data_IF_732532135254
#
_entry.id   IF_732532135254
#
_cell.length_a   1.000
_cell.length_b   1.000
_cell.length_c   1.000
_cell.angle_alpha   90.00
_cell.angle_beta   90.00
_cell.angle_gamma   90.00
#
_symmetry.space_group_name_H-M   'P 1'
#
loop_
_entity.id
_entity.type
_entity.pdbx_description
1 polymer ?
#
# COMPACT_ATOMS: atom_id res chain seq x y z
N UNK A 1 -2.91 -23.95 26.16
CA UNK A 1 -3.49 -22.53 25.60
C UNK A 1 -2.80 -21.60 25.95
N UNK A 2 -1.91 -20.65 25.57
CA UNK A 2 -2.07 -19.29 25.80
C UNK A 2 -1.25 -18.30 24.41
N UNK A 3 -1.91 -17.90 23.78
CA UNK A 3 -1.83 -17.01 22.71
C UNK A 3 -0.97 -16.25 22.91
N UNK A 4 0.15 -15.90 23.02
CA UNK A 4 0.87 -14.72 22.79
C UNK A 4 1.14 -13.64 21.32
N UNK A 5 0.05 -12.66 21.94
CA UNK A 5 0.31 -11.37 21.07
C UNK A 5 1.30 -11.02 20.34
N UNK A 6 1.59 -10.82 19.00
CA UNK A 6 3.08 -10.52 18.60
C UNK A 6 2.37 -9.16 17.69
N UNK A 7 2.66 -8.05 18.20
CA UNK A 7 2.43 -6.48 17.49
C UNK A 7 3.87 -6.47 16.82
N UNK A 8 4.11 -6.75 15.51
CA UNK A 8 5.04 -5.84 14.36
C UNK A 8 4.80 -4.57 14.11
N UNK A 9 5.10 -3.77 14.29
CA UNK A 9 4.93 -2.01 14.02
C UNK A 9 5.84 -2.30 12.57
N UNK A 10 5.36 -1.80 11.79
CA UNK A 10 6.03 -1.46 10.49
C UNK A 10 6.64 0.10 10.28
N UNK A 11 7.04 0.34 10.83
CA UNK A 11 7.60 1.82 10.17
C UNK A 11 8.91 1.88 9.48
N UNK A 12 9.69 2.30 8.27
CA UNK A 12 10.89 2.41 7.98
C UNK A 12 11.38 3.35 8.26
N UNK A 13 12.53 3.17 8.27
CA UNK A 13 13.60 3.98 8.20
C UNK A 13 15.19 3.43 7.52
N UNK A 14 15.64 3.91 6.65
CA UNK A 14 17.17 3.51 6.48
C UNK A 14 17.83 4.53 6.87
N UNK A 15 18.83 4.21 7.42
CA UNK A 15 20.54 4.24 7.17
C UNK A 15 21.27 3.82 8.08
N UNK A 16 22.37 3.57 8.06
CA UNK A 16 23.75 2.16 8.30
C UNK A 16 24.37 3.03 9.74
N UNK A 17 24.28 1.93 10.65
CA UNK A 17 25.10 2.06 12.05
C UNK A 17 24.70 1.36 13.34
N UNK A 18 25.74 0.58 13.57
CA UNK A 18 25.51 -0.64 14.35
C UNK A 18 24.65 -1.25 15.56
N UNK A 19 24.38 -2.23 15.66
CA UNK A 19 23.21 -3.05 16.06
C UNK A 19 23.21 -2.80 17.93
N UNK A 20 22.65 -2.65 18.59
CA UNK A 20 22.54 -2.28 20.65
C UNK A 20 21.32 -2.96 20.68
N UNK A 21 21.58 -4.16 21.05
CA UNK A 21 20.44 -4.97 21.52
C UNK A 21 19.62 -4.51 23.03
N UNK A 22 18.49 -3.69 23.16
CA UNK A 22 18.21 -3.12 24.68
C UNK A 22 16.96 -4.56 24.51
N UNK A 23 16.86 -4.71 25.80
CA UNK A 23 15.74 -5.76 26.23
C UNK A 23 15.39 -5.73 27.41
N UNK A 24 13.83 -5.32 27.91
CA UNK A 24 13.20 -4.81 29.00
C UNK A 24 12.60 -6.34 29.88
N UNK A 25 13.09 -6.28 31.35
CA UNK A 25 12.45 -7.14 31.84
C UNK A 25 12.43 -6.79 33.25
N UNK A 26 11.15 -6.98 33.81
CA UNK A 26 10.88 -6.78 35.67
C UNK A 26 11.21 -4.86 36.00
N UNK A 27 10.40 -3.66 34.93
CA UNK A 27 10.67 -2.97 35.16
C UNK A 27 11.89 -2.20 35.68
N UNK A 28 13.06 -2.04 34.66
CA UNK A 28 14.53 -1.55 34.60
C UNK A 28 15.38 -1.52 33.48
N UNK A 29 15.58 -0.19 32.71
CA UNK A 29 16.30 -0.96 31.97
C UNK A 29 17.98 -1.14 32.29
N UNK A 30 18.33 -1.88 31.96
CA UNK A 30 19.97 -2.31 31.69
C UNK A 30 20.38 -2.44 30.90
N UNK A 31 21.39 -1.95 30.68
CA UNK A 31 22.61 -1.65 29.84
C UNK A 31 24.15 -2.18 29.59
N UNK A 32 24.44 -3.13 29.12
CA UNK A 32 25.48 -3.91 29.16
C UNK A 32 26.64 -3.48 28.10
N UNK A 33 27.81 -2.36 29.15
CA UNK A 33 29.12 -2.13 28.08
C UNK A 33 30.29 -2.64 28.15
N UNK A 34 29.90 -3.68 27.26
CA UNK A 34 31.40 -4.95 27.38
C UNK A 34 32.88 -4.19 27.32
N UNK A 35 33.46 -3.99 28.20
CA UNK A 35 34.87 -4.19 28.07
C UNK A 35 35.89 -4.41 27.40
N UNK A 36 36.61 -3.66 27.10
CA UNK A 36 38.38 -4.25 26.48
C UNK A 36 39.27 -2.87 26.98
N UNK A 37 40.47 -3.38 27.10
CA UNK A 37 41.60 -2.31 28.24
C UNK A 37 42.37 -1.54 27.02
N UNK A 38 42.76 -0.10 27.79
CA UNK A 38 43.66 0.81 26.77
C UNK A 38 45.15 0.54 26.82
N UNK A 39 45.17 1.43 25.70
CA UNK A 39 47.05 1.71 25.98
C UNK A 39 46.87 3.19 25.61
N UNK A 40 48.19 3.46 26.23
CA UNK A 40 48.81 5.28 26.07
C UNK A 40 48.94 5.69 25.34
N UNK A 41 49.34 6.85 25.41
CA UNK A 41 50.26 7.66 24.71
C UNK A 41 49.68 9.53 24.23
N UNK A 42 49.67 10.31 24.97
CA UNK A 42 50.38 11.40 24.72
C UNK A 42 49.96 12.23 23.60
N UNK A 43 49.66 13.98 23.18
CA UNK A 43 50.05 15.12 24.19
C UNK A 43 49.83 16.10 23.28
N UNK A 44 49.79 17.30 24.29
CA UNK A 44 49.56 18.46 23.92
C UNK A 44 48.58 19.09 23.03
N UNK A 45 47.95 20.03 24.20
CA UNK A 45 47.34 21.54 24.04
C UNK A 45 48.00 22.77 23.53
N UNK A 46 47.36 23.45 22.88
CA UNK A 46 46.70 24.79 23.35
C UNK A 46 46.06 25.20 22.35
N UNK A 47 44.97 26.12 23.25
CA UNK A 47 44.05 27.17 22.97
C UNK A 47 44.82 28.10 21.77
N UNK A 48 43.81 29.02 20.82
CA UNK A 48 43.19 29.83 21.49
C UNK A 48 42.81 30.88 20.17
N UNK A 49 41.70 31.20 20.61
CA UNK A 49 40.77 32.61 19.91
C UNK A 49 40.22 32.23 18.15
N UNK A 50 39.10 32.90 17.88
CA UNK A 50 38.67 34.03 17.07
C UNK A 50 39.10 34.05 15.75
N UNK A 51 37.80 34.03 14.73
CA UNK A 51 37.08 34.59 13.76
C UNK A 51 37.73 35.21 12.51
N UNK A 52 37.81 34.86 11.15
CA UNK A 52 36.10 35.42 10.49
C UNK A 52 36.30 35.04 9.24
N UNK A 53 35.21 34.60 8.82
CA UNK A 53 34.86 34.69 6.94
C UNK A 53 35.03 33.46 6.18
N UNK A 54 33.98 33.08 5.64
CA UNK A 54 33.04 33.67 4.53
C UNK A 54 32.33 32.47 4.15
N UNK A 55 31.23 32.92 3.38
CA UNK A 55 29.88 32.53 3.15
C UNK A 55 30.16 31.21 2.69
N UNK A 56 29.38 29.97 2.86
CA UNK A 56 28.91 29.14 1.75
C UNK A 56 27.51 29.06 2.31
N UNK A 57 26.68 29.32 0.94
CA UNK A 57 24.97 29.15 0.54
C UNK A 57 24.80 27.81 0.20
N UNK A 58 24.62 27.47 1.73
CA UNK A 58 23.40 26.02 1.99
C UNK A 58 22.05 26.32 1.54
N UNK A 59 21.83 25.79 0.23
CA UNK A 59 20.89 25.08 0.00
C UNK A 59 19.49 24.59 0.81
N UNK A 60 18.90 24.88 2.16
CA UNK A 60 18.34 23.94 2.66
C UNK A 60 17.41 23.01 1.97
N UNK A 61 17.29 22.08 1.57
CA UNK A 61 16.27 21.26 1.19
C UNK A 61 15.08 21.15 2.23
N UNK A 62 14.00 21.61 1.86
CA UNK A 62 12.93 21.69 2.44
C UNK A 62 12.12 20.96 2.14
N UNK A 63 12.31 19.65 2.95
CA UNK A 63 11.69 18.32 2.66
C UNK A 63 10.11 18.69 3.25
N UNK A 64 9.01 18.86 1.78
CA UNK A 64 7.81 19.39 2.30
C UNK A 64 7.47 18.40 2.33
N UNK A 65 6.58 17.94 3.55
CA UNK A 65 5.65 17.39 4.00
C UNK A 65 4.35 17.31 3.23
N UNK A 66 4.03 16.03 2.36
CA UNK A 66 3.09 15.96 1.39
C UNK A 66 1.86 16.16 2.56
N UNK A 67 1.24 16.63 2.55
CA UNK A 67 -0.29 16.77 3.45
C UNK A 67 -1.23 15.51 2.98
N UNK A 68 -1.76 14.67 3.05
CA UNK A 68 -2.72 13.95 3.11
C UNK A 68 -3.60 14.34 2.31
N UNK A 69 -3.83 14.81 1.22
CA UNK A 69 -5.30 15.80 0.49
C UNK A 69 -6.12 14.69 0.86
N UNK A 70 -7.51 15.98 1.52
CA UNK A 70 -8.57 15.06 1.64
C UNK A 70 -8.98 14.76 0.68
N UNK A 71 -9.60 13.29 0.62
CA UNK A 71 -10.41 12.95 -0.67
C UNK A 71 -11.62 13.66 -0.80
N UNK A 72 -11.85 14.47 -2.03
CA UNK A 72 -12.45 15.45 -1.78
C UNK A 72 -14.07 15.03 -2.04
N UNK A 73 -14.81 15.18 -0.70
CA UNK A 73 -16.16 14.49 -0.13
C UNK A 73 -17.02 14.47 -1.90
N UNK A 74 -17.20 13.41 -1.47
CA UNK A 74 -18.13 12.40 -2.53
C UNK A 74 -18.23 13.01 -4.17
N UNK A 75 -17.83 12.31 -5.00
CA UNK A 75 -18.22 12.92 -6.88
C UNK A 75 -19.67 13.01 -6.75
N UNK A 76 -20.13 14.04 -7.29
CA UNK A 76 -21.21 14.92 -7.70
C UNK A 76 -22.73 14.01 -7.89
N UNK A 77 -22.61 12.20 -8.07
CA UNK A 77 -22.95 11.68 -7.89
C UNK A 77 -23.74 10.93 -6.52
N UNK A 78 -23.54 11.28 -5.56
CA UNK A 78 -22.73 10.46 -4.39
C UNK A 78 -22.14 8.78 -4.28
N UNK A 79 -21.10 8.82 -5.30
CA UNK A 79 -20.76 7.56 -5.12
C UNK A 79 -19.18 7.61 -4.65
N UNK A 80 -19.12 6.36 -4.21
CA UNK A 80 -17.29 6.32 -3.96
C UNK A 80 -16.48 6.70 -5.19
N UNK A 81 -15.41 7.77 -5.25
CA UNK A 81 -14.75 8.46 -5.91
C UNK A 81 -13.39 7.19 -6.53
N UNK A 82 -13.48 6.82 -7.56
CA UNK A 82 -12.47 5.78 -8.37
C UNK A 82 -11.27 5.86 -8.40
N UNK A 83 -10.75 6.53 -7.48
CA UNK A 83 -9.49 6.18 -7.03
C UNK A 83 -8.27 5.13 -5.99
N UNK A 84 -7.74 4.63 -7.37
CA UNK A 84 -7.44 2.94 -7.44
C UNK A 84 -5.93 4.02 -7.54
N UNK A 85 -4.63 3.39 -6.41
CA UNK A 85 -3.39 3.71 -6.43
C UNK A 85 -2.65 1.80 -7.15
N UNK A 86 -2.52 2.33 -8.82
CA UNK A 86 -1.87 0.99 -8.90
C UNK A 86 -0.27 0.82 -9.21
N UNK A 87 0.58 0.03 -8.40
CA UNK A 87 2.09 -0.08 -8.82
C UNK A 87 2.37 -1.29 -9.27
N UNK A 88 3.29 -1.45 -10.31
CA UNK A 88 3.50 -2.42 -11.07
C UNK A 88 4.94 -2.66 -10.71
N UNK A 89 4.84 -4.26 -10.72
CA UNK A 89 6.67 -4.77 -10.02
C UNK A 89 6.90 -5.93 -10.67
N UNK A 90 8.08 -5.86 -11.08
CA UNK A 90 9.31 -6.86 -12.14
C UNK A 90 9.87 -7.90 -11.34
N UNK A 91 9.57 -8.93 -10.54
CA UNK A 91 9.80 -9.73 -9.39
C UNK A 91 10.71 -8.60 -8.17
N UNK A 92 9.73 -8.20 -7.84
CA UNK A 92 9.96 -7.64 -6.02
C UNK A 92 9.98 -5.94 -6.73
N UNK A 93 10.72 -5.46 -7.68
CA UNK A 93 11.04 -4.41 -8.07
C UNK A 93 10.47 -3.44 -8.77
N UNK A 94 9.75 -2.52 -8.21
CA UNK A 94 9.11 -1.32 -8.15
C UNK A 94 9.32 -0.94 -9.81
N UNK A 95 8.27 -0.53 -10.96
CA UNK A 95 8.61 -0.20 -11.93
C UNK A 95 7.56 0.67 -12.34
N UNK A 96 6.53 1.01 -12.00
CA UNK A 96 5.42 2.11 -12.03
C UNK A 96 4.49 1.89 -10.99
N UNK A 97 4.42 3.35 -11.04
CA UNK A 97 3.14 3.55 -10.12
C UNK A 97 2.77 5.00 -10.09
N UNK A 98 1.34 5.00 -10.16
CA UNK A 98 0.46 5.69 -10.25
C UNK A 98 -0.97 5.70 -9.60
N UNK A 99 -1.67 6.72 -9.49
CA UNK A 99 -3.07 7.09 -8.89
C UNK A 99 -4.05 7.09 -10.23
N UNK A 100 -5.39 6.48 -10.75
CA UNK A 100 -6.03 6.31 -11.43
C UNK A 100 -6.92 7.25 -10.86
N UNK A 101 -7.51 8.17 -11.29
CA UNK A 101 -8.69 8.86 -10.98
C UNK A 101 -9.92 8.60 -11.72
N UNK A 102 -10.37 7.75 -12.61
CA UNK A 102 -11.17 7.16 -13.51
C UNK A 102 -11.55 5.53 -12.83
N UNK A 103 -13.22 5.59 -13.33
CA UNK A 103 -13.93 4.06 -12.79
C UNK A 103 -13.41 3.40 -13.47
N UNK A 104 -13.06 4.04 -14.84
CA UNK A 104 -12.63 2.24 -15.80
C UNK A 104 -11.01 2.67 -16.45
N UNK A 105 -10.47 1.63 -16.54
CA UNK A 105 -8.93 1.65 -16.54
C UNK A 105 -8.86 0.30 -16.92
N UNK A 106 -7.54 0.35 -17.99
CA UNK A 106 -6.69 -0.38 -18.74
C UNK A 106 -5.80 -0.86 -18.77
N UNK A 107 -5.14 -2.14 -18.17
CA UNK A 107 -3.54 -2.23 -17.85
C UNK A 107 -3.05 -3.19 -18.97
N UNK A 108 -2.63 -2.29 -19.78
CA UNK A 108 -1.94 -2.78 -21.40
C UNK A 108 -0.37 -2.75 -21.24
N UNK A 109 0.34 -3.42 -22.43
CA UNK A 109 1.63 -3.41 -22.50
C UNK A 109 1.66 -2.38 -23.71
N UNK A 110 1.52 -2.68 -24.80
CA UNK A 110 1.01 -1.89 -26.46
C UNK A 110 -0.27 -0.61 -25.85
N UNK A 111 0.12 0.03 -26.83
CA UNK A 111 -1.06 1.00 -26.90
C UNK A 111 -2.49 -0.29 -27.41
N UNK A 112 -3.06 0.08 -27.05
CA UNK A 112 -4.86 -0.33 -27.33
C UNK A 112 -5.12 -0.44 -28.28
N UNK A 113 -5.74 -1.55 -29.40
CA UNK A 113 -6.56 -1.59 -30.36
C UNK A 113 -7.41 -0.11 -30.30
N UNK A 114 -7.65 0.33 -31.74
CA UNK A 114 -7.95 1.45 -31.81
C UNK A 114 -9.83 1.40 -31.23
N UNK A 115 -10.25 -0.12 -31.53
CA UNK A 115 -11.57 0.05 -31.40
C UNK A 115 -11.84 -0.33 -29.87
N UNK A 116 -11.07 0.22 -28.69
CA UNK A 116 -11.57 0.76 -27.44
C UNK A 116 -12.05 1.85 -27.18
N UNK A 117 -13.10 2.47 -26.45
CA UNK A 117 -13.68 3.62 -26.77
C UNK A 117 -12.48 4.31 -25.30
N UNK A 118 -11.37 4.98 -25.98
CA UNK A 118 -10.34 6.17 -25.05
C UNK A 118 -11.13 6.87 -24.41
N UNK A 119 -11.99 7.30 -24.73
CA UNK A 119 -12.82 9.14 -24.12
C UNK A 119 -12.87 8.76 -22.88
N UNK A 120 -13.09 7.53 -22.25
CA UNK A 120 -13.83 6.89 -21.23
C UNK A 120 -12.51 6.80 -20.16
N UNK A 121 -11.56 5.65 -20.63
CA UNK A 121 -11.04 4.81 -20.12
C UNK A 121 -9.48 5.10 -19.70
N UNK A 122 -9.07 4.97 -18.64
CA UNK A 122 -7.28 5.45 -17.96
C UNK A 122 -6.87 4.54 -18.71
N UNK A 123 -5.41 4.43 -19.23
CA UNK A 123 -5.02 3.71 -19.89
C UNK A 123 -3.49 3.80 -18.41
N UNK A 124 -3.47 1.97 -18.38
CA UNK A 124 -2.21 2.13 -17.45
C UNK A 124 -1.28 1.62 -17.81
N UNK A 125 -0.20 1.83 -18.50
CA UNK A 125 0.64 1.30 -19.61
C UNK A 125 1.76 0.36 -18.80
N UNK A 126 1.93 -1.12 -19.42
CA UNK A 126 2.76 -1.87 -18.58
C UNK A 126 4.14 -0.84 -19.10
N UNK A 127 5.50 -1.00 -17.71
CA UNK A 127 6.86 -0.08 -18.45
C UNK A 127 7.64 -1.78 -19.09
N UNK A 128 8.55 -0.83 -20.39
CA UNK A 128 9.17 -1.70 -20.97
C UNK A 128 10.26 -3.16 -19.62
N UNK A 129 10.24 -4.91 -19.54
CA UNK A 129 11.59 -4.65 -18.89
C UNK A 129 12.86 -4.35 -19.22
N UNK A 130 13.34 -3.65 -20.77
CA UNK A 130 14.50 -3.47 -21.05
C UNK A 130 15.66 -3.08 -19.86
N UNK A 131 14.96 -2.52 -18.70
CA UNK A 131 16.21 -1.93 -17.48
C UNK A 131 16.25 -3.27 -16.93
N UNK A 132 16.07 -4.28 -17.02
CA UNK A 132 16.33 -5.79 -16.19
C UNK A 132 17.65 -6.11 -16.30
N UNK A 133 18.46 -6.19 -15.78
CA UNK A 133 19.46 -6.61 -15.28
C UNK A 133 19.57 -8.24 -15.94
N UNK A 134 18.94 -9.53 -15.44
CA UNK A 134 18.61 -10.55 -15.76
C UNK A 134 18.26 -10.63 -17.25
N UNK A 135 18.96 -11.04 -18.32
CA UNK A 135 18.21 -11.16 -19.55
C UNK A 135 17.19 -12.38 -19.88
N UNK A 136 17.10 -13.31 -18.63
CA UNK A 136 16.47 -14.63 -18.89
C UNK A 136 15.48 -13.70 -18.24
N UNK A 137 15.29 -13.36 -17.36
CA UNK A 137 14.02 -12.14 -16.49
C UNK A 137 13.30 -11.65 -17.72
N UNK A 138 14.08 -10.89 -18.43
CA UNK A 138 13.70 -9.82 -19.44
C UNK A 138 13.04 -10.28 -20.37
N UNK A 139 13.23 -11.29 -20.83
CA UNK A 139 12.64 -12.27 -22.17
C UNK A 139 11.29 -12.84 -21.67
N UNK A 140 11.15 -13.57 -20.75
CA UNK A 140 10.22 -13.99 -20.44
C UNK A 140 9.54 -13.09 -19.72
N UNK A 141 9.07 -11.85 -19.08
CA UNK A 141 8.74 -10.11 -18.52
C UNK A 141 8.38 -9.92 -20.15
N UNK A 142 9.02 -9.55 -20.84
CA UNK A 142 8.28 -9.37 -22.22
C UNK A 142 7.13 -10.35 -23.21
N UNK A 143 8.20 -11.61 -23.23
CA UNK A 143 6.99 -12.70 -23.62
C UNK A 143 5.66 -12.47 -22.83
N UNK A 144 5.03 -12.45 -21.77
CA UNK A 144 3.89 -12.22 -20.57
C UNK A 144 3.74 -10.71 -20.81
N UNK A 145 4.37 -9.94 -21.03
CA UNK A 145 3.61 -8.10 -21.28
C UNK A 145 2.96 -8.26 -22.44
N UNK A 146 3.53 -9.12 -23.55
CA UNK A 146 2.77 -8.76 -25.35
C UNK A 146 1.23 -9.05 -25.27
N UNK A 147 0.98 -10.40 -24.42
CA UNK A 147 0.07 -11.20 -23.97
C UNK A 147 -0.87 -10.54 -22.76
N UNK A 148 -0.33 -8.97 -22.06
CA UNK A 148 -1.23 -8.65 -21.38
C UNK A 148 -2.54 -7.73 -21.90
N UNK A 149 -3.67 -7.61 -21.57
CA UNK A 149 -5.02 -6.82 -21.45
C UNK A 149 -5.88 -6.76 -20.42
N UNK A 150 -5.85 -6.26 -19.48
CA UNK A 150 -6.84 -6.34 -17.80
C UNK A 150 -7.54 -5.09 -18.14
N UNK A 151 -9.11 -4.84 -18.22
CA UNK A 151 -9.69 -3.99 -17.82
C UNK A 151 -10.06 -4.57 -16.23
N UNK A 152 -10.43 -3.20 -15.62
CA UNK A 152 -10.69 -2.62 -14.40
C UNK A 152 -11.78 -1.61 -14.78
N UNK A 153 -13.11 -1.95 -13.68
CA UNK A 153 -14.37 -1.42 -13.47
C UNK A 153 -14.53 -1.14 -12.32
N UNK A 154 -14.31 0.01 -11.81
CA UNK A 154 -15.50 0.24 -10.39
C UNK A 154 -16.92 0.70 -11.02
N UNK A 155 -17.94 0.24 -10.46
CA UNK A 155 -19.39 0.03 -10.31
C UNK A 155 -20.48 -0.38 -8.97
N UNK A 156 -21.01 0.05 -9.23
CA UNK A 156 -22.40 -0.30 -8.24
C UNK A 156 -21.48 -0.70 -7.09
N UNK A 157 -20.84 0.14 -6.40
CA UNK A 157 -19.61 -0.41 -5.35
C UNK A 157 -18.98 -1.28 -5.28
N UNK A 158 -18.41 -2.12 -6.58
CA UNK A 158 -17.99 -3.27 -6.45
C UNK A 158 -16.47 -2.71 -7.64
N UNK A 159 -15.66 -3.60 -7.42
CA UNK A 159 -13.88 -3.41 -8.59
C UNK A 159 -14.13 -4.69 -9.46
N UNK A 160 -14.90 -4.80 -10.34
CA UNK A 160 -14.93 -5.72 -11.60
C UNK A 160 -13.35 -5.99 -12.48
N UNK A 161 -12.96 -7.02 -12.94
CA UNK A 161 -11.80 -7.02 -13.53
C UNK A 161 -12.26 -8.20 -14.87
N UNK A 162 -11.79 -7.68 -15.81
CA UNK A 162 -12.28 -8.49 -17.14
C UNK A 162 -10.95 -8.74 -18.19
N UNK A 163 -10.24 -10.23 -17.77
CA UNK A 163 -9.16 -10.18 -18.96
C UNK A 163 -9.36 -10.57 -20.26
N UNK A 164 -8.68 -9.28 -21.24
CA UNK A 164 -8.91 -9.34 -22.79
C UNK A 164 -8.26 -10.11 -23.53
N UNK A 165 -6.92 -10.19 -23.43
CA UNK A 165 -5.73 -11.14 -23.52
C UNK A 165 -5.73 -12.74 -23.05
N UNK A 166 -4.57 -13.21 -23.97
CA UNK A 166 -4.23 -14.65 -23.32
C UNK A 166 -3.35 -14.80 -22.24
N UNK A 167 -2.56 -13.74 -21.48
CA UNK A 167 -2.27 -13.84 -20.43
C UNK A 167 -2.86 -14.19 -19.10
N UNK A 168 -3.19 -15.03 -18.65
CA UNK A 168 -3.44 -15.70 -17.53
C UNK A 168 -3.12 -14.20 -16.26
N UNK A 169 -4.58 -14.00 -15.98
CA UNK A 169 -4.44 -13.30 -14.88
C UNK A 169 -4.85 -14.33 -13.06
N UNK A 170 -4.19 -14.25 -12.33
CA UNK A 170 -4.68 -14.75 -10.93
C UNK A 170 -4.79 -13.62 -10.04
N UNK A 171 -5.78 -13.47 -9.16
CA UNK A 171 -5.95 -12.69 -8.18
C UNK A 171 -6.21 -13.31 -6.50
N UNK A 172 -5.56 -12.43 -5.69
CA UNK A 172 -5.72 -12.27 -4.50
C UNK A 172 -6.26 -11.20 -3.52
N UNK A 173 -7.01 -11.28 -2.14
CA UNK A 173 -6.50 -10.01 -1.28
C UNK A 173 -5.17 -10.18 -0.31
N UNK A 174 -4.51 -9.48 0.04
CA UNK A 174 -3.04 -9.40 1.25
C UNK A 174 -3.22 -10.85 1.44
N UNK A 175 -4.36 -10.65 2.15
CA UNK A 175 -4.65 -11.68 3.88
C UNK A 175 -5.18 -12.48 3.06
N UNK A 176 -5.44 -13.21 1.93
CA UNK A 176 -5.12 -14.65 1.19
C UNK A 176 -3.84 -15.03 0.88
N UNK A 177 -2.61 -14.09 0.35
CA UNK A 177 -1.28 -14.69 0.71
C UNK A 177 -0.79 -14.62 1.77
N UNK A 178 -0.75 -14.10 2.64
CA UNK A 178 -0.33 -14.04 3.88
C UNK A 178 -0.36 -15.64 5.11
N UNK A 179 -2.34 -15.97 5.02
CA UNK A 179 -2.58 -16.82 6.30
C UNK A 179 -2.46 -18.01 5.23
N UNK A 180 -1.62 -18.10 4.11
CA UNK A 180 -1.30 -19.64 3.39
C UNK A 180 -2.72 -19.92 3.32
N UNK A 181 -3.86 -19.69 3.17
CA UNK A 181 -5.14 -19.94 2.69
C UNK A 181 -5.45 -19.84 1.30
N UNK A 182 -4.18 -19.88 0.14
CA UNK A 182 -4.13 -19.87 -1.00
C UNK A 182 -5.36 -20.67 -1.83
N UNK A 183 -6.50 -19.74 -2.32
CA UNK A 183 -7.68 -20.37 -3.31
C UNK A 183 -7.03 -19.32 -4.30
N UNK A 184 -5.92 -18.93 -5.41
CA UNK A 184 -5.85 -18.21 -5.38
C UNK A 184 -6.89 -17.97 -6.98
N UNK A 185 -7.66 -17.51 -7.33
CA UNK A 185 -8.75 -17.14 -8.24
C UNK A 185 -8.33 -16.69 -9.57
N UNK A 186 -8.39 -17.38 -10.79
CA UNK A 186 -8.32 -17.44 -12.05
C UNK A 186 -9.72 -16.49 -12.56
N UNK A 187 -8.70 -15.11 -13.22
CA UNK A 187 -9.43 -14.58 -14.11
C UNK A 187 -9.99 -15.44 -15.07
N UNK A 188 -11.22 -15.89 -15.42
CA UNK A 188 -11.48 -16.25 -16.78
C UNK A 188 -11.44 -15.15 -17.97
N UNK A 189 -11.48 -15.47 -19.42
CA UNK A 189 -11.13 -14.79 -20.08
C UNK A 189 -12.35 -14.03 -20.77
N UNK A 190 -12.27 -13.14 -20.89
CA UNK A 190 -13.84 -12.22 -21.62
C UNK A 190 -14.75 -12.13 -20.90
N UNK A 191 -14.41 -12.93 -19.72
CA UNK A 191 -15.33 -12.85 -18.58
C UNK A 191 -15.29 -11.79 -17.35
N UNK A 192 -15.82 -11.41 -17.15
CA UNK A 192 -16.50 -10.25 -15.89
C UNK A 192 -16.00 -10.87 -14.25
N UNK A 193 -15.29 -10.26 -13.65
CA UNK A 193 -15.60 -11.18 -12.27
C UNK A 193 -15.07 -9.88 -11.44
N UNK A 194 -15.88 -10.10 -10.22
CA UNK A 194 -16.01 -9.38 -9.04
C UNK A 194 -14.47 -9.83 -8.31
N UNK A 195 -13.47 -8.77 -8.15
CA UNK A 195 -12.50 -8.93 -7.50
C UNK A 195 -12.51 -7.97 -6.10
N UNK A 196 -13.46 -6.98 -5.43
CA UNK A 196 -13.37 -6.31 -4.68
C UNK A 196 -15.06 -5.12 -3.86
N UNK A 197 -15.32 -5.60 -3.00
CA UNK A 197 -16.81 -5.30 -2.72
C UNK A 197 -16.19 -4.39 -1.81
N UNK A 198 -17.11 -2.79 -2.17
CA UNK A 198 -17.07 -1.96 -1.03
C UNK A 198 -17.85 -1.41 -0.03
N UNK A 199 -19.26 -2.09 -0.14
CA UNK A 199 -19.95 -2.86 1.10
C UNK A 199 -19.63 -3.69 2.32
N UNK A 200 -18.85 -4.72 1.84
CA UNK A 200 -18.22 -5.39 2.60
C UNK A 200 -17.15 -4.85 3.66
N UNK A 201 -16.40 -4.19 2.91
CA UNK A 201 -15.15 -2.97 3.36
C UNK A 201 -15.39 -2.32 4.59
N UNK A 202 -17.08 -1.77 4.20
CA UNK A 202 -17.32 -0.85 5.05
C UNK A 202 -17.95 -1.23 6.28
N UNK A 203 -18.64 -2.66 5.99
CA UNK A 203 -18.97 -3.25 7.56
C UNK A 203 -18.08 -3.98 8.38
N UNK A 204 -17.13 -4.71 6.86
CA UNK A 204 -16.18 -5.22 8.10
C UNK A 204 -15.18 -3.40 8.81
N UNK A 205 -14.94 -2.52 8.74
CA UNK A 205 -14.25 -1.66 8.80
C UNK A 205 -15.22 -1.30 10.13
N UNK A 206 -16.00 -0.93 10.10
CA UNK A 206 -17.79 -0.76 11.35
C UNK A 206 -17.08 -1.47 12.29
N UNK A 207 -17.49 -3.10 12.09
CA UNK A 207 -16.94 -3.65 12.73
C UNK A 207 -16.06 -3.97 13.79
N UNK A 208 -14.72 -3.45 13.29
CA UNK A 208 -12.94 -3.32 13.73
C UNK A 208 -12.85 -2.27 14.36
N UNK A 209 -14.06 -0.62 14.25
CA UNK A 209 -13.98 0.08 14.95
C UNK A 209 -14.58 -0.41 16.43
N UNK A 210 -16.12 -1.09 16.30
CA UNK A 210 -16.99 -1.52 17.34
C UNK A 210 -16.07 -2.72 18.03
N UNK A 211 -14.92 -2.92 17.73
CA UNK A 211 -14.44 -4.03 18.44
C UNK A 211 -15.24 -5.69 18.60
N UNK A 212 -16.09 -5.71 17.60
CA UNK A 212 -17.01 -6.83 17.18
C UNK A 212 -16.09 -7.77 16.50
N UNK A 213 -14.82 -7.32 15.67
CA UNK A 213 -14.27 -8.31 14.96
C UNK A 213 -12.79 -7.71 15.49
N UNK A 214 -11.53 -8.78 15.45
CA UNK A 214 -10.13 -8.29 15.81
C UNK A 214 -9.22 -7.80 15.13
N UNK A 215 -9.95 -8.31 14.00
CA UNK A 215 -8.72 -7.91 12.60
C UNK A 215 -9.32 -6.70 11.92
N UNK A 216 -8.28 -5.72 11.36
CA UNK A 216 -9.31 -4.86 10.46
C UNK A 216 -9.35 -5.58 9.19
N UNK A 217 -10.54 -4.33 7.64
CA UNK A 217 -10.68 -5.16 6.55
C UNK A 217 -9.38 -5.18 5.79
N UNK A 218 -9.50 -6.14 5.02
CA UNK A 218 -8.24 -5.88 4.00
C UNK A 218 -8.87 -5.26 2.58
N UNK A 219 -7.94 -4.22 2.01
CA UNK A 219 -8.09 -3.82 0.93
C UNK A 219 -7.15 -3.36 0.24
N UNK A 220 -6.03 -4.17 0.22
CA UNK A 220 -4.87 -4.35 -0.59
C UNK A 220 -5.49 -5.54 -1.40
N UNK A 221 -5.57 -5.34 -3.47
CA UNK A 221 -5.71 -6.79 -4.36
C UNK A 221 -4.63 -6.84 -4.97
N UNK A 222 -3.80 -8.07 -4.90
CA UNK A 222 -2.62 -8.27 -5.79
C UNK A 222 -3.29 -9.08 -7.24
N UNK A 223 -2.72 -8.60 -8.31
CA UNK A 223 -3.16 -9.66 -9.31
C UNK A 223 -1.45 -10.23 -9.93
N UNK A 224 -1.88 -11.37 -10.31
CA UNK A 224 -0.40 -11.60 -10.98
C UNK A 224 -0.46 -12.46 -12.28
N UNK A 225 0.26 -11.66 -13.52
CA UNK A 225 0.27 -11.86 -14.60
C UNK A 225 1.09 -13.46 -14.92
N UNK A 226 0.61 -14.14 -15.69
CA UNK A 226 1.72 -15.51 -16.23
C UNK A 226 1.61 -16.57 -14.99
N UNK A 227 1.49 -16.29 -13.45
CA UNK A 227 1.91 -17.03 -12.71
C UNK A 227 1.20 -17.16 -11.25
N UNK A 228 0.55 -18.73 -11.34
CA UNK A 228 -0.45 -18.62 -9.53
C UNK A 228 0.46 -18.38 -8.37
N UNK A 229 -0.39 -17.59 -7.51
CA UNK A 229 0.22 -17.77 -6.36
C UNK A 229 0.09 -18.89 -6.09
N UNK A 230 1.39 -19.39 -4.51
CA UNK A 230 1.66 -20.49 -4.14
C UNK A 230 2.48 -20.15 -2.93
N UNK A 231 2.51 -20.96 -1.77
CA UNK A 231 2.97 -20.84 -0.61
C UNK A 231 4.95 -21.46 -0.60
N UNK A 232 4.81 -22.00 -1.83
CA UNK A 232 6.12 -22.40 -1.89
C UNK A 232 7.29 -20.92 -1.91
N UNK A 233 6.86 -20.04 -2.63
CA UNK A 233 7.12 -18.64 -3.43
C UNK A 233 6.46 -17.58 -2.92
N UNK A 234 7.06 -16.76 -2.44
CA UNK A 234 6.99 -15.35 -2.13
C UNK A 234 5.84 -14.64 -3.36
N UNK A 235 5.06 -13.81 -2.96
CA UNK A 235 4.15 -12.91 -4.27
C UNK A 235 5.52 -11.72 -4.91
N UNK A 236 6.42 -11.71 -3.91
CA UNK A 236 7.62 -10.84 -4.55
C UNK A 236 8.19 -11.54 -5.71
N UNK A 237 8.70 -12.91 -5.58
CA UNK A 237 9.20 -13.24 -6.72
C UNK A 237 8.94 -13.75 -7.83
N UNK A 238 7.19 -13.45 -8.55
CA UNK A 238 6.67 -13.08 -9.62
C UNK A 238 7.10 -12.05 -10.40
N UNK A 239 7.08 -12.73 -11.47
CA UNK A 239 7.98 -11.66 -12.87
C UNK A 239 6.68 -10.66 -12.92
N UNK A 240 5.34 -10.52 -12.80
CA UNK A 240 4.84 -9.27 -12.90
C UNK A 240 3.66 -9.27 -12.11
N UNK A 241 3.79 -8.84 -10.97
CA UNK A 241 2.86 -8.08 -9.91
C UNK A 241 2.35 -7.19 -10.09
N UNK A 242 0.72 -6.76 -9.69
CA UNK A 242 -0.03 -5.69 -9.70
C UNK A 242 -0.20 -5.52 -8.19
N UNK A 243 -0.30 -4.48 -7.46
CA UNK A 243 -0.85 -4.10 -6.10
C UNK A 243 -1.89 -3.04 -6.56
N UNK A 244 -3.76 -3.25 -6.25
CA UNK A 244 -4.20 -2.51 -6.26
C UNK A 244 -4.43 -1.69 -5.05
N UNK A 245 -4.77 -0.62 -4.64
CA UNK A 245 -5.36 0.06 -3.30
C UNK A 245 -6.46 0.90 -3.15
N UNK A 246 -7.48 0.52 -3.10
CA UNK A 246 -8.63 1.66 -3.55
C UNK A 246 -8.22 2.51 -2.04
N UNK A 247 -8.23 3.97 -2.44
CA UNK A 247 -7.43 5.72 -1.70
C UNK A 247 -9.05 5.64 -0.54
N UNK A 248 -10.22 5.42 -1.20
CA UNK A 248 -11.34 5.52 -0.36
C UNK A 248 -11.24 4.57 0.99
N UNK A 249 -10.76 3.23 0.74
CA UNK A 249 -10.76 2.46 1.61
C UNK A 249 -9.58 2.46 2.44
N UNK A 250 -8.36 3.05 2.13
CA UNK A 250 -7.12 3.45 3.04
C UNK A 250 -7.22 4.79 3.90
N UNK A 251 -8.00 5.88 3.29
CA UNK A 251 -8.17 6.83 3.71
C UNK A 251 -9.22 6.77 5.01
N UNK A 252 -10.33 5.68 5.48
CA UNK A 252 -10.98 5.54 5.89
C UNK A 252 -10.71 4.66 7.17
N UNK A 253 -9.66 3.60 6.61
CA UNK A 253 -8.54 2.63 7.19
C UNK A 253 -7.72 3.33 8.54
N UNK A 254 -7.38 4.43 8.13
CA UNK A 254 -6.12 5.69 8.55
C UNK A 254 -7.07 6.27 9.65
N UNK A 255 -7.97 7.07 9.15
CA UNK A 255 -9.02 7.61 10.03
C UNK A 255 -9.87 6.80 11.11
N UNK A 256 -9.98 5.09 11.29
CA UNK A 256 -10.33 4.58 12.00
C UNK A 256 -9.29 4.41 13.14
N UNK A 257 -8.22 4.38 12.59
CA UNK A 257 -6.75 4.06 13.54
C UNK A 257 -6.51 5.22 14.37
N UNK A 258 -6.19 6.56 13.51
CA UNK A 258 -6.03 7.51 14.07
C UNK A 258 -7.25 7.67 15.22
N UNK A 259 -9.18 7.67 15.35
CA UNK A 259 -9.36 7.85 16.38
C UNK A 259 -8.93 6.70 17.75
N UNK A 260 -8.95 5.25 17.18
CA UNK A 260 -8.64 5.03 18.52
C UNK A 260 -7.55 4.79 19.21
N UNK A 261 -6.61 5.56 18.54
CA UNK A 261 -5.25 5.75 19.04
C UNK A 261 -5.10 7.24 19.95
N UNK A 262 -6.15 7.63 19.50
CA UNK A 262 -6.21 9.15 20.75
C UNK A 262 -7.17 9.06 21.71
N UNK A 263 -7.62 7.57 22.16
CA UNK A 263 -8.57 7.00 22.57
C UNK A 263 -7.87 6.72 24.09
N UNK A 264 -6.07 6.76 23.69
CA UNK A 264 -5.21 6.28 24.82
C UNK A 264 -4.35 7.41 25.52
N UNK A 265 -4.80 9.01 24.71
CA UNK A 265 -3.37 9.70 25.14
C UNK A 265 -4.68 11.20 25.72
N UNK A 266 -5.67 10.43 26.75
CA UNK A 266 -6.60 11.51 27.31
C UNK A 266 -6.23 11.58 28.95
N UNK A 267 -5.14 12.72 28.71
CA UNK A 267 -5.25 13.41 29.47
C UNK A 267 -5.53 15.13 28.96
N UNK A 268 -5.91 15.34 27.66
CA UNK A 268 -5.92 16.76 27.00
C UNK A 268 -7.42 16.33 26.46
N UNK A 269 -8.39 16.92 27.10
CA UNK A 269 -9.34 17.87 26.13
C UNK A 269 -9.97 17.14 24.86
N UNK A 270 -10.99 16.70 25.18
CA UNK A 270 -11.69 16.46 23.86
C UNK A 270 -12.60 17.48 23.14
N UNK A 271 -12.08 17.76 22.01
CA UNK A 271 -12.99 18.85 21.08
C UNK A 271 -12.48 17.90 19.99
N UNK A 272 -13.84 18.11 19.23
CA UNK A 272 -14.22 17.65 17.62
C UNK A 272 -14.22 16.28 17.45
N UNK A 273 -15.56 16.01 18.10
CA UNK A 273 -16.12 14.97 17.39
C UNK A 273 -17.25 14.97 16.25
N UNK A 274 -17.32 16.13 15.62
CA UNK A 274 -17.87 16.68 14.13
C UNK A 274 -16.86 15.77 12.71
N UNK A 275 -16.03 14.86 13.12
CA UNK A 275 -15.59 14.39 11.94
C UNK A 275 -15.93 12.96 11.32
N UNK A 276 -15.67 12.54 13.02
CA UNK A 276 -16.29 11.24 12.86
C UNK A 276 -17.56 10.62 12.61
N UNK A 277 -18.87 11.92 12.60
CA UNK A 277 -19.71 11.69 11.74
C UNK A 277 -19.87 11.40 10.30
N UNK A 278 -18.83 12.23 9.93
CA UNK A 278 -18.57 11.81 8.27
C UNK A 278 -18.43 10.50 8.03
N UNK A 279 -17.95 9.85 8.60
CA UNK A 279 -17.43 8.23 7.77
C UNK A 279 -18.88 7.70 8.17
N UNK A 280 -19.67 7.97 9.18
CA UNK A 280 -20.85 6.70 9.48
C UNK A 280 -21.83 8.09 8.90
N UNK A 281 -22.06 8.85 8.58
CA UNK A 281 -23.46 9.87 7.65
C UNK A 281 -22.67 9.16 6.47
N UNK A 282 -21.47 8.71 5.87
CA UNK A 282 -21.37 8.10 4.58
C UNK A 282 -21.88 6.77 4.71
N UNK A 283 -21.66 6.14 5.48
CA UNK A 283 -21.30 4.63 5.38
C UNK A 283 -23.11 4.13 5.86
N UNK A 284 -24.05 5.33 6.43
CA UNK A 284 -25.38 4.65 6.85
C UNK A 284 -26.24 5.58 5.52
N UNK A 285 -25.91 6.72 4.88
CA UNK A 285 -26.25 7.34 3.58
C UNK A 285 -26.31 6.32 2.51
N UNK A 286 -25.07 5.65 2.44
CA UNK A 286 -24.84 4.55 1.78
C UNK A 286 -25.57 3.22 1.84
N UNK A 287 -25.74 2.89 3.19
CA UNK A 287 -26.78 2.14 3.68
C UNK A 287 -28.39 1.83 3.29
N UNK A 288 -28.60 3.68 3.37
CA UNK A 288 -29.68 3.84 3.26
C UNK A 288 -30.17 3.63 1.74
N UNK A 289 -29.09 3.76 0.67
CA UNK A 289 -29.59 3.90 -0.74
C UNK A 289 -29.47 2.43 -1.09
N UNK A 290 -29.98 1.73 -0.27
CA UNK A 290 -30.63 0.12 -0.39
C UNK A 290 -31.51 0.26 -0.12
N UNK A 291 -32.74 1.13 0.54
CA UNK A 291 -34.66 0.54 0.69
C UNK A 291 -34.96 0.86 -0.02
#
# INVERSE_FOLDING_TARGET
MDSKLYWVSWALLRSSAPRTLTWFSRGRWVHHTGGGTPARGASCWPRTQAASKTRGSGAGVTVRSKALAKPSSLSPAGGIPPNLDISIFYRGKLFHHEEVGSSRCLLAYQTVDPAIPLDLTWLVQFPSPASLADQKQRRFTEELLQNTGLLLEQRDNKIYAQRLKKCKVFWALSRQLDVGNLSPKLLCRDQETEIFDFKEFCTELRDFRDYRRERSPDFTIFLCFGQRFSKAKPKESKLILVKLVPKFCEYWYEHVLREGASSLNSGSLSLQLSDSFSLFELIEQYNMQLD
#
